data_IF_287722751174
#
_entry.id   IF_287722751174
#
_cell.length_a   1.000
_cell.length_b   1.000
_cell.length_c   1.000
_cell.angle_alpha   90.00
_cell.angle_beta   90.00
_cell.angle_gamma   90.00
#
_symmetry.space_group_name_H-M   'P 1'
#
loop_
_entity.id
_entity.type
_entity.pdbx_description
1 polymer ?
#
# COMPACT_ATOMS: atom_id res chain seq x y z
N UNK A 1 7.31 -8.45 -26.26
CA UNK A 1 8.09 -7.79 -25.56
C UNK A 1 9.09 -8.64 -25.30
N UNK A 2 10.49 -8.11 -25.98
CA UNK A 2 11.68 -9.30 -25.86
C UNK A 2 12.30 -8.88 -24.44
N UNK A 3 13.48 -9.64 -24.33
CA UNK A 3 14.41 -9.10 -23.27
C UNK A 3 14.85 -7.99 -22.66
N UNK A 4 13.82 -7.75 -21.90
CA UNK A 4 14.63 -6.11 -21.56
C UNK A 4 13.32 -4.62 -21.37
N UNK A 5 12.51 -4.82 -21.89
CA UNK A 5 11.28 -3.46 -22.25
C UNK A 5 10.91 -4.02 -20.55
N UNK A 6 11.25 -2.92 -19.37
CA UNK A 6 11.04 -3.29 -18.24
C UNK A 6 9.50 -2.42 -17.38
N UNK A 7 9.03 -3.17 -16.68
CA UNK A 7 7.66 -3.18 -16.03
C UNK A 7 7.57 -1.49 -15.66
N UNK A 8 6.25 -0.79 -15.89
CA UNK A 8 6.57 0.19 -16.24
C UNK A 8 5.74 0.28 -14.71
N UNK A 9 5.90 1.74 -13.76
CA UNK A 9 4.52 2.26 -13.31
C UNK A 9 4.27 3.10 -13.14
N UNK A 10 2.75 3.23 -12.76
CA UNK A 10 2.32 5.03 -12.91
C UNK A 10 2.49 5.45 -11.55
N UNK A 11 3.16 6.79 -11.51
CA UNK A 11 3.54 7.65 -10.19
C UNK A 11 2.53 8.73 -10.26
N UNK A 12 1.99 9.01 -8.89
CA UNK A 12 1.75 10.46 -9.25
C UNK A 12 2.46 11.56 -8.69
N UNK A 13 3.42 12.06 -9.23
CA UNK A 13 4.23 13.13 -8.79
C UNK A 13 3.55 14.62 -8.47
N UNK A 14 3.70 14.80 -7.02
CA UNK A 14 3.40 16.05 -6.28
C UNK A 14 4.14 17.03 -6.35
N UNK A 15 5.12 17.22 -6.83
CA UNK A 15 5.98 18.31 -7.38
C UNK A 15 5.83 18.56 -8.24
N UNK A 16 5.25 17.75 -9.46
CA UNK A 16 4.52 18.07 -10.69
C UNK A 16 3.25 18.49 -11.08
N UNK A 17 2.59 18.06 -10.32
CA UNK A 17 1.12 17.55 -9.79
C UNK A 17 0.31 16.83 -11.16
N UNK A 18 1.17 15.63 -11.51
CA UNK A 18 0.68 15.37 -12.85
C UNK A 18 0.69 13.40 -12.31
N UNK A 19 0.56 12.70 -13.44
CA UNK A 19 0.93 11.32 -13.49
C UNK A 19 1.74 11.06 -14.23
N UNK A 20 2.37 10.29 -14.29
CA UNK A 20 4.38 9.41 -14.89
C UNK A 20 4.69 8.49 -14.72
N UNK A 21 4.55 7.59 -16.68
CA UNK A 21 4.90 6.80 -16.50
C UNK A 21 6.21 6.72 -15.92
N UNK A 22 6.94 5.59 -15.35
CA UNK A 22 8.30 5.31 -15.16
C UNK A 22 8.92 4.09 -14.77
N UNK A 23 9.75 3.78 -15.55
CA UNK A 23 10.55 2.40 -15.35
C UNK A 23 10.60 1.88 -14.50
N UNK A 24 10.25 0.53 -13.84
CA UNK A 24 10.79 0.35 -12.43
C UNK A 24 11.81 0.17 -11.73
N UNK A 25 13.16 -0.02 -12.89
CA UNK A 25 14.22 0.48 -12.51
C UNK A 25 14.86 1.37 -12.21
N UNK A 26 14.34 2.37 -12.96
CA UNK A 26 14.68 4.04 -12.85
C UNK A 26 14.05 4.58 -11.54
N UNK A 27 12.64 3.99 -11.20
CA UNK A 27 12.30 4.62 -10.26
C UNK A 27 12.84 4.20 -9.09
N UNK A 28 13.40 2.78 -9.03
CA UNK A 28 14.23 2.10 -7.44
C UNK A 28 15.58 2.91 -7.42
N UNK A 29 16.50 3.34 -9.10
CA UNK A 29 17.24 4.04 -8.33
C UNK A 29 16.88 5.88 -7.76
N UNK A 30 15.83 5.93 -8.07
CA UNK A 30 15.49 7.01 -7.51
C UNK A 30 14.87 7.34 -6.02
N UNK A 31 14.25 6.12 -5.61
CA UNK A 31 13.92 5.82 -4.39
C UNK A 31 15.40 5.35 -3.61
N UNK A 32 15.94 4.68 -4.23
CA UNK A 32 16.85 4.35 -3.44
C UNK A 32 18.42 5.87 -2.73
N UNK A 33 18.35 6.69 -4.01
CA UNK A 33 18.76 7.51 -3.60
C UNK A 33 18.73 8.59 -2.51
N UNK A 34 17.04 8.40 -2.34
CA UNK A 34 16.02 9.29 -1.39
C UNK A 34 15.98 8.58 0.10
N UNK A 35 15.90 7.34 0.13
CA UNK A 35 15.61 6.64 1.15
C UNK A 35 16.61 6.10 2.03
N UNK A 36 17.99 5.63 1.32
CA UNK A 36 19.30 5.25 1.72
C UNK A 36 20.18 5.76 2.02
N UNK A 37 20.86 6.74 3.28
CA UNK A 37 22.05 7.61 3.65
C UNK A 37 23.10 6.87 2.73
N UNK A 38 23.88 7.96 2.65
CA UNK A 38 25.52 7.95 2.08
C UNK A 38 26.38 7.63 2.98
N UNK A 39 27.46 6.64 2.49
CA UNK A 39 28.57 5.71 2.82
C UNK A 39 27.57 4.06 3.30
N UNK A 40 26.90 3.76 3.31
CA UNK A 40 26.26 2.28 3.40
C UNK A 40 26.61 1.53 2.54
N UNK A 41 26.66 0.07 3.16
CA UNK A 41 27.36 -0.77 2.34
C UNK A 41 26.58 -1.19 1.15
N UNK A 42 27.39 -2.00 -0.06
CA UNK A 42 26.44 -2.03 -1.18
C UNK A 42 25.99 -3.07 -1.57
N UNK A 43 25.59 -4.38 0.19
CA UNK A 43 24.95 -4.66 -0.04
C UNK A 43 23.08 -4.43 1.17
N UNK A 44 23.75 -3.41 1.59
CA UNK A 44 22.52 -2.99 2.46
C UNK A 44 22.21 -2.08 1.38
N UNK A 45 22.23 -1.51 -0.05
CA UNK A 45 21.88 -0.90 -1.08
C UNK A 45 21.26 -2.30 -1.60
N UNK A 46 21.62 -3.15 -1.89
CA UNK A 46 20.84 -4.76 -2.66
C UNK A 46 19.52 -5.11 -1.70
N UNK A 47 19.89 -5.12 -0.43
CA UNK A 47 18.59 -5.56 0.17
C UNK A 47 17.37 -4.42 0.08
N UNK A 48 17.86 -2.57 0.00
CA UNK A 48 17.07 -1.95 -0.15
C UNK A 48 16.44 -2.01 -1.56
N UNK A 49 17.40 -2.51 -2.51
CA UNK A 49 16.77 -2.20 -4.05
C UNK A 49 15.46 -3.49 -3.94
N UNK A 50 15.89 -4.73 -3.62
CA UNK A 50 14.98 -5.61 -3.25
C UNK A 50 13.75 -5.20 -2.66
N UNK A 51 13.88 -4.98 -1.47
CA UNK A 51 12.94 -4.44 -0.94
C UNK A 51 11.83 -2.89 -1.66
N UNK A 52 12.15 -2.21 -2.33
CA UNK A 52 12.06 -1.03 -2.67
C UNK A 52 10.99 -1.67 -4.09
N UNK A 53 11.57 -2.08 -4.81
CA UNK A 53 11.35 -3.47 -5.83
C UNK A 53 9.50 -4.25 -5.51
N UNK A 54 10.00 -4.59 -4.49
CA UNK A 54 8.89 -5.94 -3.92
C UNK A 54 8.01 -4.75 -2.75
N UNK A 55 7.89 -3.36 -2.44
CA UNK A 55 6.88 -2.49 -2.34
C UNK A 55 6.62 -2.18 -3.07
N UNK A 56 6.42 -1.78 -4.39
CA UNK A 56 6.67 -0.89 -5.75
C UNK A 56 5.65 -1.92 -5.96
N UNK A 57 5.86 -3.29 -6.53
CA UNK A 57 4.92 -4.81 -6.81
C UNK A 57 3.82 -4.62 -5.93
N UNK A 58 4.07 -4.69 -4.77
CA UNK A 58 3.27 -5.06 -3.61
C UNK A 58 2.22 -3.70 -4.15
N UNK A 59 1.99 -2.94 -3.86
CA UNK A 59 1.16 -1.44 -4.23
C UNK A 59 0.42 -1.74 -5.44
N UNK A 60 1.28 -2.33 -6.31
CA UNK A 60 0.70 -2.41 -8.32
C UNK A 60 -0.91 -3.53 -7.97
N UNK A 61 -1.74 -2.96 -9.08
CA UNK A 61 -3.30 -3.91 -9.24
C UNK A 61 -2.67 -5.21 -9.62
N UNK A 62 -1.49 -5.09 -10.62
CA UNK A 62 -0.70 -5.98 -11.50
C UNK A 62 -0.96 -6.99 -10.19
N UNK A 63 -0.22 -6.92 -9.24
CA UNK A 63 -0.13 -7.44 -8.09
C UNK A 63 -1.01 -8.03 -6.73
N UNK A 64 -2.21 -7.71 -7.14
CA UNK A 64 -2.83 -7.26 -5.65
C UNK A 64 -2.93 -6.09 -5.38
N UNK A 65 -2.12 -5.51 -5.26
CA UNK A 65 -2.25 -4.30 -4.64
C UNK A 65 -3.28 -3.46 -4.88
N UNK A 66 -3.40 -2.30 -3.70
CA UNK A 66 -5.19 -1.36 -3.77
C UNK A 66 -4.07 -0.12 -4.78
N UNK A 67 -3.17 -0.12 -5.22
CA UNK A 67 -2.49 1.04 -5.96
C UNK A 67 -2.45 2.37 -4.71
N UNK A 68 -2.26 3.72 -4.71
CA UNK A 68 -2.20 4.38 -4.31
C UNK A 68 -3.67 4.93 -3.32
N UNK A 69 -3.69 5.17 -2.28
CA UNK A 69 -5.17 5.67 -1.57
C UNK A 69 -5.45 6.91 -2.01
N UNK A 70 -4.43 7.82 -2.00
CA UNK A 70 -4.57 9.39 -2.44
C UNK A 70 -5.14 9.54 -3.90
N UNK A 71 -4.30 8.83 -4.81
CA UNK A 71 -4.46 9.33 -6.25
C UNK A 71 -4.61 8.04 -7.27
N UNK A 72 -6.02 7.52 -7.34
CA UNK A 72 -6.76 6.00 -7.34
C UNK A 72 -5.84 5.67 -9.00
N UNK A 73 -5.52 6.60 -9.88
CA UNK A 73 -4.64 6.04 -11.06
C UNK A 73 -3.43 5.95 -10.92
N UNK A 74 -2.63 5.43 -9.86
CA UNK A 74 -1.47 5.75 -9.93
C UNK A 74 -1.19 4.16 -8.97
N UNK A 75 0.10 3.91 -9.11
CA UNK A 75 0.51 2.55 -8.10
C UNK A 75 1.21 3.37 -6.99
N UNK A 76 1.90 4.20 -6.94
CA UNK A 76 2.59 4.97 -6.00
C UNK A 76 2.68 6.43 -6.18
N UNK A 77 2.78 7.55 -4.92
CA UNK A 77 2.94 9.10 -5.24
C UNK A 77 4.55 9.02 -4.32
N UNK A 78 4.57 10.40 -4.89
CA UNK A 78 6.16 10.65 -4.22
C UNK A 78 6.26 11.19 -2.86
N UNK A 79 4.75 11.20 -2.25
CA UNK A 79 4.85 11.79 -0.93
C UNK A 79 5.69 10.64 0.29
N UNK A 80 6.94 11.17 0.84
CA UNK A 80 7.36 10.09 2.28
C UNK A 80 6.21 9.59 3.09
N UNK A 81 5.39 10.66 3.60
CA UNK A 81 4.49 10.18 4.79
C UNK A 81 2.72 9.69 3.74
N UNK A 82 3.11 9.48 2.96
CA UNK A 82 1.85 8.36 2.27
C UNK A 82 2.71 7.24 1.98
N UNK A 83 3.35 7.43 0.53
CA UNK A 83 3.72 5.82 -0.31
C UNK A 83 5.26 6.45 -0.09
N UNK A 84 6.38 6.69 -0.79
CA UNK A 84 7.76 6.94 -0.41
C UNK A 84 8.24 8.35 -1.45
N UNK A 85 9.46 8.27 -0.81
CA UNK A 85 10.23 9.85 -1.53
C UNK A 85 10.76 9.41 -2.12
N UNK A 86 11.19 10.20 -3.25
CA UNK A 86 12.11 10.17 -4.58
C UNK A 86 12.82 11.30 -4.70
N UNK A 87 14.34 11.44 -4.89
CA UNK A 87 14.97 11.94 -5.41
C UNK A 87 15.24 12.33 -7.29
N UNK A 88 14.45 13.59 -7.67
CA UNK A 88 14.53 13.45 -9.21
C UNK A 88 15.54 12.97 -10.14
N UNK A 89 15.99 12.25 -10.80
CA UNK A 89 17.05 11.76 -11.69
C UNK A 89 18.07 13.16 -12.08
N UNK A 90 17.50 14.33 -11.98
CA UNK A 90 18.70 15.44 -12.40
C UNK A 90 18.93 15.70 -11.09
N UNK A 91 18.72 15.70 -9.58
CA UNK A 91 19.13 15.82 -8.81
C UNK A 91 20.63 14.55 -8.34
N UNK A 92 20.87 13.91 -9.06
CA UNK A 92 21.36 12.43 -8.81
C UNK A 92 22.80 12.60 -9.69
N UNK A 93 23.96 12.92 -9.20
CA UNK A 93 24.94 12.77 -9.83
C UNK A 93 25.09 11.37 -11.19
N UNK A 94 25.78 11.59 -12.15
CA UNK A 94 26.26 10.56 -12.90
C UNK A 94 26.72 9.11 -12.83
N UNK A 95 27.77 9.64 -11.97
CA UNK A 95 28.67 8.57 -10.80
C UNK A 95 27.60 7.70 -9.72
N UNK A 96 26.73 8.53 -9.31
CA UNK A 96 25.61 7.56 -8.29
C UNK A 96 24.99 7.06 -8.74
N UNK A 97 24.45 7.38 -9.65
CA UNK A 97 22.81 7.43 -11.00
C UNK A 97 23.89 5.75 -11.41
N UNK A 98 24.74 5.23 -11.93
CA UNK A 98 25.69 4.49 -12.20
C UNK A 98 25.95 3.43 -11.62
N UNK A 99 26.55 3.70 -10.47
CA UNK A 99 26.53 3.16 -8.71
C UNK A 99 25.07 2.24 -8.54
N UNK A 100 24.28 3.29 -8.24
CA UNK A 100 22.97 2.85 -8.18
C UNK A 100 22.15 2.06 -9.19
N UNK A 101 22.18 2.30 -10.32
CA UNK A 101 21.81 1.27 -11.51
C UNK A 101 22.54 -0.35 -11.12
N UNK A 102 23.92 -0.13 -11.34
CA UNK A 102 24.34 -1.46 -11.05
C UNK A 102 23.79 -2.31 -9.44
N UNK A 103 23.29 -1.49 -8.73
CA UNK A 103 22.83 -2.37 -7.66
C UNK A 103 21.41 -3.29 -8.18
N UNK A 104 20.64 -2.22 -9.15
CA UNK A 104 18.97 -2.36 -9.21
C UNK A 104 19.55 -3.51 -10.13
N UNK A 105 20.58 -4.06 -10.60
CA UNK A 105 20.65 -4.40 -12.48
C UNK A 105 21.40 -6.16 -11.39
N UNK A 106 22.37 -6.01 -10.46
CA UNK A 106 22.97 -7.24 -9.76
C UNK A 106 20.96 -7.69 -8.72
N UNK A 107 20.34 -7.29 -8.62
CA UNK A 107 19.39 -7.36 -7.99
C UNK A 107 17.98 -7.49 -8.76
N UNK A 108 18.14 -7.56 -10.04
CA UNK A 108 17.21 -7.72 -11.03
C UNK A 108 16.40 -9.39 -10.79
N UNK A 109 14.93 -8.57 -10.93
CA UNK A 109 13.74 -9.52 -10.33
C UNK A 109 13.84 -9.93 -9.33
N UNK A 110 14.52 -9.83 -8.20
CA UNK A 110 14.23 -9.83 -7.29
C UNK A 110 13.19 -9.54 -5.96
N UNK A 111 12.49 -10.20 -5.37
CA UNK A 111 11.33 -9.70 -4.91
C UNK A 111 11.40 -10.50 -3.20
N UNK A 112 10.71 -9.82 -2.16
CA UNK A 112 10.60 -10.74 -1.35
C UNK A 112 9.10 -10.98 -1.25
N UNK A 113 8.76 -13.04 -0.92
CA UNK A 113 7.72 -13.47 -0.79
C UNK A 113 7.76 -13.73 0.83
N UNK A 114 5.85 -14.45 1.11
CA UNK A 114 5.69 -15.00 1.90
C UNK A 114 4.24 -15.64 1.73
N UNK A 115 4.68 -17.37 1.89
CA UNK A 115 3.49 -18.60 1.33
C UNK A 115 3.16 -18.33 -0.06
N UNK A 116 3.84 -17.62 -1.25
CA UNK A 116 3.96 -17.37 -2.47
C UNK A 116 3.38 -15.97 -2.46
N UNK A 117 3.09 -14.83 -2.03
CA UNK A 117 2.52 -14.11 -1.76
C UNK A 117 3.40 -12.88 -1.70
N UNK A 118 3.65 -11.92 -2.82
CA UNK A 118 4.81 -10.64 -2.17
C UNK A 118 4.36 -9.92 -1.14
N UNK A 119 4.89 -9.42 -0.45
CA UNK A 119 4.78 -8.99 1.07
C UNK A 119 5.09 -7.50 0.83
N UNK A 120 4.91 -7.01 2.16
CA UNK A 120 5.06 -5.47 2.43
C UNK A 120 6.47 -5.26 3.66
N UNK A 121 7.30 -4.99 3.12
CA UNK A 121 8.52 -4.75 3.54
C UNK A 121 8.77 -3.59 4.03
N UNK A 122 8.35 -3.68 5.99
CA UNK A 122 8.77 -2.37 6.60
C UNK A 122 10.33 -2.30 6.80
N UNK A 123 10.50 -0.71 6.98
CA UNK A 123 12.15 -0.85 7.51
C UNK A 123 11.79 0.67 8.26
N UNK A 124 13.36 0.80 9.05
CA UNK A 124 12.99 1.95 9.89
C UNK A 124 14.47 2.18 10.12
N UNK A 125 15.06 3.33 10.52
CA UNK A 125 16.82 3.67 10.58
C UNK A 125 17.37 3.01 11.95
N UNK A 126 17.17 3.08 13.23
CA UNK A 126 17.37 2.47 14.54
C UNK A 126 16.61 1.52 15.20
N UNK A 127 16.88 0.31 15.39
CA UNK A 127 15.88 -0.12 16.00
C UNK A 127 16.09 -0.32 17.90
N UNK A 128 17.09 0.44 18.15
CA UNK A 128 17.66 0.40 19.81
C UNK A 128 18.35 -0.82 20.31
N UNK A 129 17.73 -1.79 19.76
CA UNK A 129 18.65 -3.32 20.23
C UNK A 129 17.76 -4.42 20.16
N UNK A 130 16.30 -4.33 19.49
CA UNK A 130 15.13 -5.18 18.78
C UNK A 130 14.52 -4.59 17.63
N UNK A 131 13.98 -5.57 16.75
CA UNK A 131 12.87 -4.92 16.06
C UNK A 131 11.60 -5.26 17.50
N UNK A 132 10.47 -4.62 16.45
CA UNK A 132 9.08 -5.34 17.15
C UNK A 132 8.05 -5.83 16.41
N UNK A 133 7.26 -6.30 16.78
CA UNK A 133 6.23 -7.38 16.34
C UNK A 133 4.99 -6.48 15.84
N UNK A 134 4.56 -7.06 14.79
CA UNK A 134 3.58 -6.14 14.13
C UNK A 134 2.20 -5.32 14.83
N UNK A 135 1.88 -6.17 15.73
CA UNK A 135 0.83 -6.24 16.05
C UNK A 135 0.65 -4.87 17.30
N UNK A 136 2.01 -4.81 17.84
CA UNK A 136 2.50 -3.32 18.79
C UNK A 136 2.30 -2.35 18.10
N UNK A 137 2.26 -2.28 16.65
CA UNK A 137 2.37 -1.01 15.87
C UNK A 137 1.69 -0.64 15.07
N UNK A 138 0.95 -1.61 14.26
CA UNK A 138 0.06 -1.88 13.02
C UNK A 138 -1.10 -2.64 13.65
N UNK A 139 -1.10 -2.93 15.06
CA UNK A 139 -2.58 -3.46 15.55
C UNK A 139 -3.06 -4.44 15.02
N UNK A 140 -2.00 -5.11 13.82
CA UNK A 140 -2.41 -6.31 13.10
C UNK A 140 -1.05 -7.71 13.04
N UNK A 141 -1.54 -8.82 13.48
CA UNK A 141 -0.13 -9.97 13.23
C UNK A 141 0.11 -10.27 11.63
N UNK A 142 1.36 -9.48 11.23
CA UNK A 142 2.26 -10.31 10.30
C UNK A 142 3.43 -11.18 10.62
N UNK A 143 3.19 -12.07 10.04
CA UNK A 143 3.87 -13.34 10.21
C UNK A 143 5.19 -13.52 10.26
N UNK A 144 5.67 -12.77 8.78
CA UNK A 144 6.67 -12.37 8.49
C UNK A 144 7.63 -11.15 9.33
N UNK A 145 7.01 -10.07 9.49
CA UNK A 145 7.01 -9.05 10.35
C UNK A 145 7.29 -9.05 12.12
N UNK A 146 8.04 -9.88 12.68
CA UNK A 146 8.41 -10.71 13.65
C UNK A 146 9.43 -9.62 14.61
N UNK A 147 9.60 -9.55 16.15
CA UNK A 147 10.21 -8.94 16.73
C UNK A 147 11.76 -10.05 16.52
N UNK A 148 12.95 -9.48 16.53
CA UNK A 148 14.40 -10.17 16.25
C UNK A 148 15.17 -8.96 16.77
N UNK A 149 16.07 -9.75 17.52
CA UNK A 149 17.27 -8.86 18.18
C UNK A 149 18.16 -8.26 17.71
N UNK A 150 18.54 -6.93 17.77
CA UNK A 150 19.50 -6.26 16.59
C UNK A 150 21.18 -5.96 17.65
N UNK A 151 21.51 -6.10 17.74
CA UNK A 151 23.01 -5.49 18.44
C UNK A 151 24.12 -4.87 17.51
N UNK A 152 23.78 -4.97 16.29
CA UNK A 152 24.51 -4.32 15.25
C UNK A 152 24.49 -3.15 15.18
N UNK A 153 23.36 -2.48 15.19
CA UNK A 153 22.86 -0.73 15.27
C UNK A 153 23.43 -0.66 16.12
N UNK A 154 23.99 -1.03 17.53
CA UNK A 154 24.71 -0.21 18.66
C UNK A 154 25.95 0.86 18.14
N UNK A 155 27.00 -0.32 17.20
CA UNK A 155 27.88 0.21 17.16
C UNK A 155 28.11 1.28 15.62
N UNK A 156 27.26 1.02 15.08
CA UNK A 156 27.25 1.24 13.43
C UNK A 156 26.02 2.82 14.13
N UNK A 157 24.85 2.90 14.34
CA UNK A 157 23.93 3.90 14.51
C UNK A 157 24.07 5.02 15.16
N UNK A 158 24.11 6.26 14.74
CA UNK A 158 24.08 7.77 15.17
C UNK A 158 23.11 7.88 15.82
N UNK A 159 21.84 7.23 16.06
CA UNK A 159 20.79 7.24 16.72
C UNK A 159 20.75 6.39 17.64
N UNK A 160 21.97 4.62 18.25
CA UNK A 160 21.68 4.07 19.10
C UNK A 160 21.23 4.71 19.91
N UNK A 161 21.51 5.79 20.71
CA UNK A 161 21.07 6.59 21.88
C UNK A 161 21.80 7.99 21.87
N UNK A 162 20.25 8.80 21.84
CA UNK A 162 19.97 9.77 21.84
C UNK A 162 19.82 10.70 22.78
N UNK A 163 19.92 11.87 23.04
CA UNK A 163 19.28 13.23 24.30
C UNK A 163 18.50 13.77 23.47
N UNK A 164 17.30 14.29 23.80
CA UNK A 164 16.27 14.86 23.51
C UNK A 164 16.18 15.73 24.72
N UNK A 165 15.89 17.25 24.43
CA UNK A 165 15.60 18.28 25.93
C UNK A 165 14.45 19.26 25.04
N UNK A 166 13.46 19.57 26.33
CA UNK A 166 12.26 20.23 26.11
C UNK A 166 12.37 21.32 26.98
N UNK A 167 11.64 22.73 26.95
CA UNK A 167 11.76 23.18 28.21
C UNK A 167 10.18 23.18 28.67
N UNK A 168 9.21 23.54 29.36
CA UNK A 168 8.01 23.52 30.06
C UNK A 168 7.26 23.86 28.84
N UNK A 169 7.55 25.07 28.49
CA UNK A 169 6.85 25.81 27.53
C UNK A 169 6.60 24.99 25.96
N UNK A 170 8.02 24.47 25.36
CA UNK A 170 7.43 23.57 24.65
C UNK A 170 6.36 22.32 24.49
N UNK A 171 6.80 22.14 25.54
CA UNK A 171 6.24 20.50 26.15
C UNK A 171 4.05 21.20 25.97
N UNK A 172 4.18 22.44 26.84
CA UNK A 172 2.79 22.56 27.08
C UNK A 172 2.31 23.01 25.66
N UNK A 173 3.06 24.31 24.91
CA UNK A 173 2.84 24.01 23.08
C UNK A 173 2.61 22.60 22.55
N UNK A 174 3.30 21.32 22.74
CA UNK A 174 3.30 20.29 21.72
C UNK A 174 2.27 19.45 22.26
N UNK A 175 1.43 19.66 23.45
CA UNK A 175 0.57 18.25 24.04
C UNK A 175 -0.77 19.42 24.42
N UNK A 176 -0.69 20.69 24.01
CA UNK A 176 -1.71 21.25 24.26
C UNK A 176 -2.64 21.15 25.74
N UNK A 177 -1.86 21.35 26.59
CA UNK A 177 -1.73 21.49 27.97
C UNK A 177 -1.04 22.27 28.86
N UNK A 178 -1.62 22.80 29.67
CA UNK A 178 -1.03 23.91 31.18
C UNK A 178 -0.08 22.90 32.66
N UNK A 179 0.87 22.95 32.38
CA UNK A 179 1.38 22.80 33.90
C UNK A 179 1.12 23.43 35.27
N UNK A 180 0.80 23.37 36.21
CA UNK A 180 0.48 24.10 37.37
C UNK A 180 1.78 25.49 37.44
N UNK A 181 1.20 26.42 37.62
CA UNK A 181 2.14 27.61 38.03
C UNK A 181 3.17 27.23 39.47
N UNK A 182 4.30 27.57 39.15
CA UNK A 182 5.14 27.66 40.08
C UNK A 182 5.14 27.93 41.49
N UNK A 183 4.69 27.43 42.76
CA UNK A 183 4.15 27.91 44.11
C UNK A 183 4.84 27.42 45.56
N UNK A 184 5.63 28.45 45.73
CA UNK A 184 6.41 28.12 47.16
C UNK A 184 5.23 27.10 48.16
N UNK A 185 4.19 27.38 48.38
CA UNK A 185 3.37 26.66 48.91
C UNK A 185 2.63 25.15 48.15
N UNK A 186 2.92 25.32 47.33
CA UNK A 186 2.48 23.77 46.83
C UNK A 186 2.95 22.72 46.33
N UNK A 187 2.39 21.42 46.78
CA UNK A 187 3.77 20.04 46.75
C UNK A 187 4.35 20.13 45.37
N UNK A 188 5.80 19.99 45.55
CA UNK A 188 6.54 20.18 44.05
C UNK A 188 7.67 19.12 44.47
N UNK A 189 7.39 17.85 43.34
CA UNK A 189 8.28 16.83 43.69
C UNK A 189 8.69 16.53 42.16
N UNK A 190 10.28 15.85 42.22
CA UNK A 190 10.96 15.66 41.27
C UNK A 190 11.42 14.07 41.69
N UNK A 191 10.62 13.06 41.54
CA UNK A 191 11.57 11.68 41.81
C UNK A 191 12.25 11.28 42.04
N UNK A 192 12.75 11.22 43.04
CA UNK A 192 14.29 10.65 43.28
C UNK A 192 15.08 11.92 43.13
N UNK A 193 14.95 13.01 42.51
CA UNK A 193 15.59 13.58 42.86
C UNK A 193 15.76 15.15 43.90
N UNK A 194 14.54 15.28 43.91
CA UNK A 194 13.91 16.88 45.10
C UNK A 194 12.64 16.12 45.43
N UNK A 195 12.14 15.28 46.30
CA UNK A 195 10.76 14.42 46.58
C UNK A 195 10.39 14.90 48.15
N UNK A 196 9.50 14.49 48.52
CA UNK A 196 8.77 14.47 49.79
C UNK A 196 9.32 16.01 50.97
N UNK A 197 8.91 16.59 50.67
CA UNK A 197 8.64 17.95 51.13
C UNK A 197 8.05 18.31 52.55
N UNK A 198 8.47 17.88 53.62
CA UNK A 198 7.44 17.93 54.58
C UNK A 198 7.40 19.53 55.23
N UNK A 199 6.13 20.06 55.34
CA UNK A 199 6.28 21.58 55.55
C UNK A 199 5.45 21.63 56.89
N UNK A 200 5.56 22.81 57.54
CA UNK A 200 4.81 23.28 59.02
C UNK A 200 3.69 23.69 58.25
N UNK A 201 2.70 24.59 59.38
CA UNK A 201 1.99 24.49 59.22
C UNK A 201 1.66 26.10 58.43
N UNK A 202 2.78 26.50 58.71
CA UNK A 202 2.75 28.59 57.32
C UNK A 202 3.58 28.17 56.59
N UNK A 203 3.62 27.02 55.62
CA UNK A 203 4.28 26.87 54.45
C UNK A 203 5.76 26.46 54.82
N UNK A 204 6.55 26.31 55.90
CA UNK A 204 8.16 26.34 55.95
C UNK A 204 8.35 24.88 55.45
N UNK A 205 9.32 24.88 54.99
CA UNK A 205 10.18 23.28 54.48
C UNK A 205 10.69 23.15 55.69
N UNK A 206 10.36 21.83 56.76
CA UNK A 206 10.93 21.42 57.93
C UNK A 206 12.24 20.40 57.15
N UNK A 207 11.59 19.97 56.15
CA UNK A 207 12.54 18.29 55.90
C UNK A 207 12.19 18.12 54.53
N UNK A 208 13.74 17.52 53.62
CA UNK A 208 12.99 17.36 52.33
C UNK A 208 14.75 16.42 51.55
N UNK A 209 13.63 15.23 50.68
CA UNK A 209 14.67 14.38 50.36
C UNK A 209 15.44 15.09 49.23
N UNK A 210 16.70 14.77 49.06
CA UNK A 210 17.29 15.27 47.67
C UNK A 210 18.37 13.43 47.35
N UNK A 211 18.00 12.90 46.52
CA UNK A 211 18.67 11.60 45.96
C UNK A 211 18.40 11.07 47.41
N UNK A 212 19.19 10.08 47.83
CA UNK A 212 19.04 9.64 48.73
C UNK A 212 19.16 9.61 49.92
N UNK A 213 19.30 11.59 50.12
CA UNK A 213 19.83 11.77 52.01
C UNK A 213 18.39 12.65 51.95
N UNK A 214 17.66 12.60 53.51
CA UNK A 214 16.66 13.54 53.93
C UNK A 214 17.82 14.93 54.51
N UNK A 215 17.18 15.88 54.13
CA UNK A 215 18.11 17.22 54.34
C UNK A 215 16.89 18.14 55.34
N UNK A 216 17.69 18.45 56.63
CA UNK A 216 16.70 19.67 57.16
C UNK A 216 16.37 20.73 56.34
N UNK A 217 15.22 22.02 56.03
CA UNK A 217 14.93 22.90 55.21
C UNK A 217 16.02 24.15 55.70
N UNK A 218 16.35 24.56 56.81
CA UNK A 218 17.61 24.65 57.20
C UNK A 218 18.46 25.02 56.16
N UNK A 219 19.54 23.69 56.53
CA UNK A 219 20.21 22.75 56.34
C UNK A 219 20.28 23.25 54.25
N UNK A 220 19.70 23.11 53.72
CA UNK A 220 19.18 22.95 52.83
C UNK A 220 19.16 24.78 51.94
N UNK A 221 18.44 25.69 52.91
CA UNK A 221 18.13 26.94 52.19
C UNK A 221 19.86 27.53 52.58
N UNK A 222 20.76 27.28 53.51
CA UNK A 222 22.01 27.55 53.79
C UNK A 222 22.41 27.11 52.90
N UNK A 223 22.56 25.53 52.30
CA UNK A 223 23.60 25.16 51.18
C UNK A 223 23.19 25.75 49.71
N UNK A 224 21.79 26.14 49.68
CA UNK A 224 21.63 27.20 48.17
C UNK A 224 21.10 28.49 48.04
N UNK A 225 22.17 29.15 48.79
CA UNK A 225 21.63 30.59 49.48
C UNK A 225 20.20 31.15 48.97
N UNK A 226 19.32 30.44 49.36
CA UNK A 226 17.78 30.94 49.23
C UNK A 226 17.34 31.84 50.26
N UNK A 227 16.51 32.58 50.39
CA UNK A 227 15.97 33.94 50.71
C UNK A 227 15.35 33.55 52.49
N UNK A 228 15.12 31.99 51.94
CA UNK A 228 13.83 31.55 53.23
C UNK A 228 13.79 29.92 53.23
N UNK A 229 13.23 29.07 54.13
CA UNK A 229 12.84 27.98 53.98
C UNK A 229 11.27 27.96 53.35
N UNK A 230 10.65 28.85 53.10
CA UNK A 230 9.36 28.93 52.29
C UNK A 230 9.78 28.86 50.45
N UNK A 231 10.30 27.74 49.90
CA UNK A 231 10.92 27.50 48.79
C UNK A 231 9.84 26.42 47.78
N UNK A 232 9.55 26.62 46.56
CA UNK A 232 9.46 25.76 46.09
C UNK A 232 10.30 25.03 44.56
N UNK A 233 10.20 24.23 43.99
CA UNK A 233 10.86 23.77 42.59
C UNK A 233 10.06 23.06 42.11
N UNK A 234 10.32 24.13 40.47
CA UNK A 234 9.91 23.20 39.40
C UNK A 234 11.53 22.60 38.47
N UNK A 235 11.34 22.02 37.62
CA UNK A 235 12.10 21.99 36.53
C UNK A 235 11.87 23.03 35.64
N UNK A 236 13.07 23.51 35.11
CA UNK A 236 13.04 24.23 33.77
C UNK A 236 12.74 23.37 32.42
N UNK A 237 12.95 22.01 32.28
CA UNK A 237 12.80 21.37 31.49
C UNK A 237 12.99 19.83 31.73
N UNK A 238 12.77 18.94 30.50
CA UNK A 238 12.57 17.35 30.88
C UNK A 238 13.92 17.40 29.60
N UNK A 239 15.18 16.15 29.94
CA UNK A 239 16.11 15.65 29.00
C UNK A 239 15.21 14.01 28.95
N UNK A 240 15.09 13.76 27.96
CA UNK A 240 14.84 12.08 27.41
C UNK A 240 16.21 11.92 26.71
N UNK A 241 15.87 10.71 27.05
CA UNK A 241 17.50 9.55 26.76
C UNK A 241 16.60 8.56 25.92
N UNK A 242 16.98 8.45 24.53
CA UNK A 242 16.05 7.97 23.66
C UNK A 242 17.06 6.72 22.80
N UNK A 243 16.46 5.92 22.67
CA UNK A 243 17.20 4.73 21.88
C UNK A 243 16.32 4.19 20.43
N UNK A 244 16.67 4.29 19.40
CA UNK A 244 16.64 4.20 18.06
C UNK A 244 15.65 5.06 17.53
N UNK A 245 15.60 4.99 15.96
CA UNK A 245 14.74 5.98 15.31
C UNK A 245 13.93 5.34 14.25
N UNK A 246 12.49 5.87 14.42
CA UNK A 246 11.57 5.40 13.42
C UNK A 246 10.66 3.79 14.70
N UNK A 247 9.77 3.43 13.58
CA UNK A 247 8.70 2.67 13.99
C UNK A 247 8.96 1.33 14.49
N UNK A 248 10.41 0.95 14.20
CA UNK A 248 10.69 -0.88 15.04
C UNK A 248 10.22 -1.96 13.79
N UNK A 249 9.64 -1.95 12.88
CA UNK A 249 9.24 -2.99 12.32
C UNK A 249 10.31 -3.62 10.95
N UNK A 250 10.21 -4.68 11.05
CA UNK A 250 11.02 -5.47 9.72
C UNK A 250 12.83 -4.78 9.94
N UNK A 251 13.26 -4.65 8.72
CA UNK A 251 14.54 -4.22 8.68
C UNK A 251 15.27 -3.24 9.13
N UNK A 252 15.96 -2.95 10.46
CA UNK A 252 16.62 -1.57 10.43
C UNK A 252 17.81 -1.66 10.08
N UNK A 253 18.16 -0.38 9.26
CA UNK A 253 18.85 0.16 8.64
C UNK A 253 20.41 0.04 8.66
N UNK A 254 20.74 0.52 10.27
CA UNK A 254 21.89 0.85 11.01
C UNK A 254 22.50 -0.79 11.52
N UNK A 255 21.22 -1.53 11.61
CA UNK A 255 21.29 -3.14 11.88
C UNK A 255 21.91 -3.62 10.79
N UNK A 256 21.30 -3.66 9.70
CA UNK A 256 21.57 -3.79 8.71
C UNK A 256 23.09 -3.43 7.66
N UNK A 257 23.47 -2.30 7.93
CA UNK A 257 25.00 -1.92 7.88
C UNK A 257 25.64 -3.02 8.84
N UNK A 258 25.90 -3.18 10.07
CA UNK A 258 27.21 -3.85 10.75
C UNK A 258 26.35 -5.48 10.77
N UNK A 259 25.37 -5.79 9.51
CA UNK A 259 25.42 -7.61 9.36
C UNK A 259 26.00 -7.17 8.30
N UNK A 260 26.11 -6.52 7.32
CA UNK A 260 26.64 -6.19 5.83
C UNK A 260 28.27 -5.72 6.41
N UNK A 261 28.77 -5.05 7.38
CA UNK A 261 30.32 -5.31 7.60
C UNK A 261 30.70 -6.64 8.20
N UNK A 262 29.75 -7.29 8.33
CA UNK A 262 30.27 -8.54 8.95
C UNK A 262 30.14 -9.60 7.54
N UNK A 263 29.97 -9.37 6.61
CA UNK A 263 30.11 -10.17 4.97
C UNK A 263 28.99 -10.55 4.97
N UNK A 264 27.54 -10.42 5.62
CA UNK A 264 26.28 -10.83 5.22
C UNK A 264 25.73 -10.35 3.68
N UNK A 265 25.30 -11.28 3.04
CA UNK A 265 24.43 -10.75 1.37
C UNK A 265 23.66 -9.46 1.69
N UNK A 266 22.72 -9.42 1.20
CA UNK A 266 21.83 -8.02 1.13
C UNK A 266 20.28 -9.42 0.86
N UNK A 267 20.42 -10.42 0.45
CA UNK A 267 19.45 -11.68 1.02
C UNK A 267 19.57 -11.75 2.44
N UNK A 268 20.72 -12.31 3.20
CA UNK A 268 21.09 -12.99 4.03
C UNK A 268 20.23 -11.34 5.11
N UNK A 269 20.44 -10.55 4.81
CA UNK A 269 20.03 -9.44 5.86
C UNK A 269 18.92 -9.47 5.41
N UNK A 270 17.76 -9.39 4.36
CA UNK A 270 16.38 -9.70 4.41
C UNK A 270 15.93 -10.97 5.17
N UNK A 271 16.60 -12.00 4.94
CA UNK A 271 16.15 -12.78 5.30
C UNK A 271 16.38 -13.52 7.34
N UNK A 272 17.35 -12.16 7.90
CA UNK A 272 17.32 -12.30 9.15
C UNK A 272 16.09 -11.39 10.19
N UNK A 273 15.66 -10.22 9.25
CA UNK A 273 14.81 -9.27 9.33
C UNK A 273 13.15 -9.64 9.28
N UNK A 274 13.21 -9.99 8.30
CA UNK A 274 12.12 -10.98 7.90
C UNK A 274 11.60 -12.24 8.21
N UNK A 275 10.51 -13.03 9.26
CA UNK A 275 10.90 -14.11 8.98
C UNK A 275 9.92 -15.41 8.46
N UNK A 276 11.15 -16.49 7.49
CA UNK A 276 9.97 -16.92 6.98
C UNK A 276 9.89 -16.92 5.28
N UNK A 277 10.46 -15.70 5.09
CA UNK A 277 10.38 -15.44 3.68
C UNK A 277 11.41 -16.39 2.63
N UNK A 278 10.57 -15.71 1.28
CA UNK A 278 11.89 -15.78 0.17
C UNK A 278 12.07 -15.18 -0.75
N UNK A 279 13.44 -14.97 -1.12
CA UNK A 279 13.71 -14.11 -2.17
C UNK A 279 14.02 -14.82 -3.46
N UNK A 280 12.77 -14.65 -4.41
CA UNK A 280 12.08 -15.11 -5.50
C UNK A 280 12.47 -14.13 -6.68
N UNK A 281 12.68 -14.73 -7.57
CA UNK A 281 12.60 -13.80 -8.84
C UNK A 281 10.49 -13.38 -9.68
N UNK A 282 10.83 -12.21 -9.83
CA UNK A 282 9.28 -11.82 -9.82
C UNK A 282 8.55 -12.59 -10.69
N UNK A 283 7.50 -13.48 -10.29
CA UNK A 283 6.50 -14.11 -10.93
C UNK A 283 6.48 -14.01 -12.64
N UNK A 284 7.02 -14.25 -13.08
CA UNK A 284 6.91 -14.19 -14.75
C UNK A 284 6.17 -13.33 -15.48
N UNK A 285 5.15 -12.11 -15.24
CA UNK A 285 4.55 -12.08 -16.66
C UNK A 285 5.02 -11.97 -17.92
N UNK A 286 4.39 -13.07 -18.67
CA UNK A 286 4.66 -13.39 -20.49
C UNK A 286 3.64 -12.34 -20.86
N UNK A 287 4.89 -11.29 -21.69
CA UNK A 287 3.83 -10.49 -22.23
C UNK A 287 2.65 -11.11 -23.23
N UNK A 288 2.85 -12.78 -23.52
CA UNK A 288 1.78 -13.18 -24.35
C UNK A 288 0.83 -13.62 -23.30
N UNK A 289 1.06 -13.56 -21.76
CA UNK A 289 -0.02 -14.13 -20.54
C UNK A 289 -0.19 -13.03 -19.49
N UNK A 290 -0.14 -11.72 -20.20
CA UNK A 290 -0.30 -10.44 -18.85
C UNK A 290 -0.96 -11.02 -17.60
N UNK A 291 -2.10 -11.09 -18.11
CA UNK A 291 -3.37 -11.67 -16.84
C UNK A 291 -2.99 -12.99 -16.23
N UNK A 292 -1.65 -13.59 -16.45
CA UNK A 292 -1.27 -15.00 -15.58
C UNK A 292 -1.67 -14.57 -13.74
N UNK A 293 -2.46 -15.60 -13.53
CA UNK A 293 -2.95 -15.58 -11.76
C UNK A 293 -4.37 -14.59 -12.17
N UNK A 294 -4.81 -13.93 -12.77
CA UNK A 294 -6.03 -13.38 -12.43
C UNK A 294 -7.37 -14.48 -12.75
N UNK A 295 -8.47 -14.06 -11.85
CA UNK A 295 -9.68 -15.46 -11.87
C UNK A 295 -10.82 -14.21 -12.05
N UNK A 296 -10.76 -14.51 -13.66
CA UNK A 296 -12.66 -13.87 -13.69
C UNK A 296 -13.67 -14.45 -14.15
N UNK A 297 -14.67 -13.98 -13.52
CA UNK A 297 -16.23 -14.33 -13.30
C UNK A 297 -16.82 -13.95 -14.64
N UNK A 298 -17.15 -14.38 -15.60
CA UNK A 298 -18.17 -13.81 -16.69
C UNK A 298 -19.53 -14.54 -16.58
N UNK A 299 -20.65 -14.05 -16.24
CA UNK A 299 -22.16 -14.01 -16.11
C UNK A 299 -22.76 -13.42 -17.35
N UNK A 300 -22.82 -14.91 -18.39
CA UNK A 300 -23.93 -14.54 -19.56
C UNK A 300 -25.20 -14.40 -19.17
N UNK A 301 -26.23 -13.14 -18.94
CA UNK A 301 -27.24 -13.08 -18.62
C UNK A 301 -28.23 -14.12 -19.28
N UNK A 302 -29.25 -14.34 -17.75
CA UNK A 302 -30.35 -15.10 -18.44
C UNK A 302 -29.65 -16.69 -18.95
N UNK A 303 -30.71 -17.48 -19.76
CA UNK A 303 -30.84 -18.66 -19.83
C UNK A 303 -31.45 -19.72 -19.61
N UNK A 304 -31.49 -20.90 -20.65
CA UNK A 304 -32.83 -22.19 -20.11
C UNK A 304 -33.88 -21.04 -20.57
N UNK A 305 -34.82 -21.16 -19.64
CA UNK A 305 -36.08 -20.84 -19.58
C UNK A 305 -36.38 -19.21 -19.21
N UNK A 306 -34.91 -18.56 -18.96
CA UNK A 306 -35.32 -17.20 -19.05
C UNK A 306 -34.42 -16.61 -20.12
N UNK A 307 -35.22 -16.18 -20.82
CA UNK A 307 -34.88 -15.69 -22.47
C UNK A 307 -34.26 -14.16 -22.52
N UNK A 308 -34.59 -13.46 -21.28
CA UNK A 308 -34.26 -12.04 -21.18
C UNK A 308 -35.33 -11.36 -22.19
N UNK A 309 -34.80 -10.57 -23.36
CA UNK A 309 -35.66 -9.51 -24.03
C UNK A 309 -35.86 -10.86 -25.59
N UNK A 310 -36.64 -11.02 -26.38
CA UNK A 310 -36.70 -11.50 -27.28
C UNK A 310 -37.57 -10.35 -28.75
N UNK A 311 -36.72 -10.88 -29.54
CA UNK A 311 -37.16 -9.76 -30.62
C UNK A 311 -36.65 -10.18 -32.22
N UNK A 312 -37.25 -9.90 -33.06
CA UNK A 312 -36.99 -10.15 -34.62
C UNK A 312 -36.04 -11.47 -34.72
N UNK A 313 -36.26 -12.52 -34.16
CA UNK A 313 -35.57 -14.01 -34.14
C UNK A 313 -34.46 -13.87 -33.36
N UNK A 314 -34.35 -12.89 -32.83
CA UNK A 314 -33.11 -13.13 -31.67
C UNK A 314 -33.18 -12.83 -29.99
N UNK A 315 -32.51 -13.97 -29.06
CA UNK A 315 -32.57 -13.91 -27.98
C UNK A 315 -31.92 -13.30 -27.00
N UNK A 316 -31.87 -12.64 -26.33
CA UNK A 316 -30.64 -11.50 -25.26
C UNK A 316 -29.88 -13.06 -24.56
N UNK A 317 -30.40 -14.04 -24.20
CA UNK A 317 -29.36 -14.90 -23.21
C UNK A 317 -28.09 -15.81 -24.48
N UNK A 318 -28.63 -15.79 -25.81
CA UNK A 318 -28.01 -16.35 -26.89
C UNK A 318 -26.79 -15.16 -27.36
N UNK A 319 -26.86 -14.23 -27.39
CA UNK A 319 -26.16 -12.74 -27.89
C UNK A 319 -25.19 -12.68 -26.52
N UNK A 320 -25.98 -12.70 -25.16
CA UNK A 320 -24.94 -12.32 -24.21
C UNK A 320 -23.80 -13.77 -24.41
N UNK A 321 -24.21 -14.99 -24.31
CA UNK A 321 -23.30 -16.05 -24.67
C UNK A 321 -22.63 -16.14 -25.65
N UNK A 322 -22.79 -15.45 -26.58
CA UNK A 322 -21.61 -15.22 -27.59
C UNK A 322 -20.82 -14.12 -27.50
N UNK A 323 -20.84 -13.42 -26.95
CA UNK A 323 -19.64 -12.09 -26.19
C UNK A 323 -18.92 -12.51 -25.32
N UNK A 324 -20.16 -13.31 -24.43
CA UNK A 324 -19.21 -13.79 -23.13
C UNK A 324 -18.49 -14.83 -23.73
N UNK A 325 -18.45 -16.07 -24.38
CA UNK A 325 -17.52 -16.63 -24.92
C UNK A 325 -16.41 -16.33 -25.88
N UNK A 326 -16.46 -15.07 -26.87
CA UNK A 326 -15.72 -14.07 -27.52
C UNK A 326 -15.04 -13.28 -26.44
N UNK A 327 -15.52 -12.83 -25.22
CA UNK A 327 -14.30 -12.51 -23.79
C UNK A 327 -13.88 -13.38 -23.38
N UNK A 328 -14.21 -14.41 -22.98
CA UNK A 328 -13.41 -15.77 -22.14
C UNK A 328 -12.06 -16.12 -23.34
N UNK A 329 -12.35 -16.73 -24.54
CA UNK A 329 -10.96 -16.76 -25.50
C UNK A 329 -9.84 -16.08 -25.03
N UNK A 330 -10.51 -14.21 -25.53
CA UNK A 330 -9.43 -13.01 -25.48
C UNK A 330 -8.60 -13.45 -23.91
N UNK A 331 -9.52 -13.23 -22.95
CA UNK A 331 -9.33 -13.32 -21.15
C UNK A 331 -8.39 -14.48 -21.27
N UNK A 332 -8.73 -15.87 -22.01
CA UNK A 332 -7.58 -17.15 -21.70
C UNK A 332 -6.35 -16.84 -22.58
N UNK A 333 -6.35 -16.58 -23.42
CA UNK A 333 -5.10 -16.54 -24.19
C UNK A 333 -4.46 -15.06 -23.48
N UNK A 334 -4.72 -14.61 -22.77
CA UNK A 334 -3.93 -13.58 -22.06
C UNK A 334 -3.36 -14.46 -20.76
N UNK A 335 -4.31 -15.53 -20.75
CA UNK A 335 -3.67 -16.14 -19.42
C UNK A 335 -4.54 -16.22 -18.00
N UNK A 336 -5.82 -15.41 -18.13
CA UNK A 336 -6.65 -15.45 -17.05
C UNK A 336 -6.90 -16.45 -16.58
N UNK A 337 -7.36 -17.39 -15.46
CA UNK A 337 -8.30 -18.01 -15.18
C UNK A 337 -9.98 -17.80 -15.50
N UNK A 338 -10.65 -18.22 -16.52
CA UNK A 338 -12.20 -18.05 -16.97
C UNK A 338 -13.17 -18.48 -16.67
N UNK A 339 -13.82 -18.22 -15.41
CA UNK A 339 -15.32 -19.03 -15.20
C UNK A 339 -16.04 -18.62 -15.84
N UNK A 340 -16.70 -19.31 -16.54
CA UNK A 340 -18.86 -19.00 -17.22
C UNK A 340 -19.87 -19.07 -16.08
N UNK A 341 -20.60 -18.89 -15.39
CA UNK A 341 -21.59 -19.26 -14.94
C UNK A 341 -22.50 -20.15 -15.80
N UNK A 342 -22.61 -20.00 -16.81
CA UNK A 342 -23.05 -20.73 -17.88
C UNK A 342 -22.23 -21.34 -18.73
N UNK A 343 -22.17 -22.42 -19.51
CA UNK A 343 -20.80 -22.60 -20.47
C UNK A 343 -22.62 -23.21 -21.98
N UNK A 344 -23.84 -22.65 -21.90
CA UNK A 344 -25.09 -23.39 -22.81
C UNK A 344 -26.31 -22.34 -22.88
N UNK A 345 -27.42 -22.69 -23.13
CA UNK A 345 -28.42 -21.98 -22.37
C UNK A 345 -28.89 -23.16 -21.22
N UNK A 346 -28.36 -22.95 -20.33
CA UNK A 346 -28.74 -22.98 -18.55
C UNK A 346 -29.14 -22.05 -18.25
N UNK A 347 -30.05 -22.12 -17.80
CA UNK A 347 -31.05 -21.44 -16.37
C UNK A 347 -30.34 -21.03 -14.88
N UNK A 348 -29.75 -20.12 -14.41
CA UNK A 348 -29.15 -20.19 -13.28
C UNK A 348 -29.96 -19.05 -12.15
N UNK A 349 -30.32 -19.42 -11.09
CA UNK A 349 -31.28 -18.58 -10.00
C UNK A 349 -29.72 -17.64 -10.22
N UNK A 350 -30.27 -16.62 -9.25
CA UNK A 350 -29.13 -15.20 -8.47
C UNK A 350 -28.70 -16.32 -7.32
N UNK A 351 -29.03 -17.20 -6.77
CA UNK A 351 -28.28 -17.77 -5.66
C UNK A 351 -27.12 -18.80 -5.76
N UNK A 352 -27.36 -19.32 -7.34
CA UNK A 352 -26.97 -20.32 -7.66
C UNK A 352 -25.17 -19.51 -8.31
N UNK A 353 -25.77 -18.34 -8.70
CA UNK A 353 -24.94 -17.44 -9.72
C UNK A 353 -23.60 -17.13 -8.61
N UNK A 354 -24.34 -16.38 -7.43
CA UNK A 354 -23.42 -15.94 -6.15
C UNK A 354 -22.83 -17.53 -5.48
N UNK A 355 -23.31 -18.31 -5.17
CA UNK A 355 -22.58 -19.34 -4.50
C UNK A 355 -21.48 -19.60 -5.58
N UNK A 356 -21.36 -19.89 -6.68
CA UNK A 356 -19.95 -19.95 -7.83
C UNK A 356 -19.33 -19.13 -7.48
N UNK A 357 -19.42 -17.67 -7.84
CA UNK A 357 -18.49 -16.79 -7.36
C UNK A 357 -18.15 -16.65 -5.57
N UNK A 358 -18.60 -16.93 -4.89
CA UNK A 358 -18.17 -17.36 -3.64
C UNK A 358 -17.36 -18.60 -3.46
N UNK A 359 -17.34 -19.31 -4.16
CA UNK A 359 -16.67 -20.84 -4.10
C UNK A 359 -15.03 -20.45 -5.20
N UNK A 360 -15.69 -20.03 -6.34
CA UNK A 360 -14.45 -19.22 -7.23
C UNK A 360 -13.37 -18.14 -6.48
N UNK A 361 -14.51 -17.41 -5.51
CA UNK A 361 -13.58 -15.90 -4.97
C UNK A 361 -12.64 -15.67 -6.37
N UNK A 362 -13.44 -14.90 -7.29
CA UNK A 362 -12.75 -14.23 -8.35
C UNK A 362 -12.30 -12.64 -8.18
N UNK A 363 -11.76 -12.31 -9.12
CA UNK A 363 -11.35 -10.57 -8.58
C UNK A 363 -12.62 -9.71 -8.97
N UNK A 364 -12.68 -10.08 -9.85
CA UNK A 364 -14.43 -9.36 -10.50
C UNK A 364 -15.39 -10.39 -11.14
N UNK A 365 -16.26 -9.84 -11.64
CA UNK A 365 -17.35 -10.70 -12.13
C UNK A 365 -18.23 -9.67 -13.43
N UNK A 366 -18.40 -9.74 -14.61
CA UNK A 366 -18.85 -8.92 -15.39
C UNK A 366 -20.47 -9.58 -16.17
N UNK A 367 -21.24 -9.16 -15.69
CA UNK A 367 -22.82 -9.61 -15.80
C UNK A 367 -22.75 -8.91 -17.12
N UNK A 368 -22.68 -9.78 -18.55
CA UNK A 368 -23.23 -9.37 -19.66
C UNK A 368 -24.75 -9.66 -20.18
N UNK A 369 -25.68 -8.03 -20.12
CA UNK A 369 -26.44 -8.68 -20.80
C UNK A 369 -27.26 -7.20 -21.67
N UNK A 370 -28.36 -7.41 -22.87
CA UNK A 370 -28.52 -6.81 -23.55
C UNK A 370 -29.53 -6.10 -23.37
N UNK A 371 -29.57 -4.63 -24.03
CA UNK A 371 -30.61 -4.20 -24.10
C UNK A 371 -31.60 -3.26 -25.07
N UNK A 372 -32.83 -3.64 -24.96
CA UNK A 372 -33.38 -2.80 -26.38
C UNK A 372 -34.32 -1.80 -25.98
N UNK A 373 -33.98 -1.05 -24.88
CA UNK A 373 -34.62 0.46 -24.41
C UNK A 373 -34.82 1.47 -25.96
N UNK A 374 -36.25 1.93 -26.26
CA UNK A 374 -36.53 3.10 -27.29
C UNK A 374 -35.20 4.15 -27.19
N UNK A 375 -35.17 4.70 -26.23
CA UNK A 375 -34.14 5.45 -25.58
C UNK A 375 -33.05 5.60 -25.66
N UNK A 376 -32.70 4.12 -25.14
CA UNK A 376 -30.73 4.05 -25.44
C UNK A 376 -30.27 2.74 -26.56
N UNK A 377 -31.36 2.79 -27.99
CA UNK A 377 -31.02 2.02 -28.66
C UNK A 377 -29.40 2.45 -29.64
N UNK A 378 -28.88 1.24 -29.41
CA UNK A 378 -27.29 1.17 -29.69
C UNK A 378 -26.71 2.23 -28.36
N UNK A 379 -27.07 1.64 -27.72
CA UNK A 379 -26.05 2.24 -26.16
C UNK A 379 -25.47 1.05 -25.38
N UNK A 380 -24.20 1.18 -25.27
CA UNK A 380 -23.71 0.33 -24.19
C UNK A 380 -23.61 1.36 -22.57
N UNK A 381 -24.44 0.64 -21.61
CA UNK A 381 -24.27 1.52 -20.00
C UNK A 381 -23.66 0.08 -19.46
N UNK A 382 -22.97 0.63 -18.19
CA UNK A 382 -22.76 0.11 -17.35
C UNK A 382 -23.09 0.37 -15.68
N UNK A 383 -23.77 -0.81 -15.21
CA UNK A 383 -23.86 -0.49 -14.13
C UNK A 383 -23.02 -1.03 -12.42
N UNK A 384 -23.28 -0.52 -11.72
CA UNK A 384 -22.25 -0.67 -10.87
C UNK A 384 -23.01 -0.50 -8.72
N UNK A 385 -22.36 -1.31 -8.22
CA UNK A 385 -23.23 -1.00 -6.84
C UNK A 385 -22.87 0.34 -6.08
N UNK A 386 -23.84 1.50 -5.38
CA UNK A 386 -23.07 2.31 -5.36
C UNK A 386 -22.23 2.43 -4.09
N UNK A 387 -20.83 2.95 -4.27
CA UNK A 387 -19.85 3.22 -3.40
C UNK A 387 -18.83 2.06 -3.39
N UNK A 388 -19.31 1.11 -4.47
CA UNK A 388 -17.87 -0.26 -5.27
C UNK A 388 -17.27 0.72 -5.97
N UNK A 389 -16.05 1.23 -5.29
CA UNK A 389 -14.62 2.28 -6.12
C UNK A 389 -13.99 1.49 -7.11
N UNK A 390 -13.84 -0.36 -6.97
CA UNK A 390 -13.35 -0.66 -8.00
C UNK A 390 -14.09 -1.22 -9.33
N UNK A 391 -15.32 -1.32 -8.98
CA UNK A 391 -16.11 -1.47 -10.26
C UNK A 391 -16.52 -0.14 -10.60
N UNK A 392 -16.76 0.82 -10.56
CA UNK A 392 -17.06 2.01 -11.03
C UNK A 392 -15.47 2.40 -11.86
N UNK A 393 -14.24 2.27 -10.97
CA UNK A 393 -12.84 2.24 -11.68
C UNK A 393 -12.92 1.33 -12.98
N UNK A 394 -12.90 0.06 -13.03
CA UNK A 394 -13.24 -0.93 -14.34
C UNK A 394 -13.82 -0.68 -15.33
N UNK A 395 -15.00 -0.04 -14.83
CA UNK A 395 -16.19 0.52 -15.90
C UNK A 395 -15.66 1.89 -16.23
N UNK A 396 -15.22 2.46 -16.02
CA UNK A 396 -14.35 3.76 -16.59
C UNK A 396 -13.32 3.25 -17.94
N UNK A 397 -12.73 2.49 -17.08
CA UNK A 397 -11.86 2.15 -18.49
C UNK A 397 -12.63 1.01 -19.47
N UNK A 398 -13.44 -0.03 -18.99
CA UNK A 398 -14.33 -0.51 -20.38
C UNK A 398 -14.78 0.79 -21.26
N UNK A 399 -15.62 1.91 -20.72
CA UNK A 399 -16.22 2.96 -21.31
C UNK A 399 -15.27 3.80 -22.13
N UNK A 400 -14.22 3.53 -21.83
CA UNK A 400 -12.90 4.25 -22.83
C UNK A 400 -13.03 3.80 -23.77
N UNK A 401 -12.10 2.76 -23.57
CA UNK A 401 -12.20 1.38 -25.20
C UNK A 401 -13.71 1.35 -25.56
N UNK A 402 -14.51 1.58 -25.00
CA UNK A 402 -15.73 1.30 -26.26
C UNK A 402 -15.55 3.02 -27.17
N UNK A 403 -15.25 3.79 -26.49
CA UNK A 403 -15.19 5.44 -27.43
C UNK A 403 -14.00 5.05 -28.60
N UNK A 404 -12.87 4.34 -27.79
CA UNK A 404 -11.44 3.89 -28.98
C UNK A 404 -12.18 3.14 -30.06
N UNK A 405 -13.09 2.19 -29.90
CA UNK A 405 -13.76 0.98 -30.40
C UNK A 405 -14.30 1.74 -31.41
N UNK A 406 -14.81 3.03 -31.42
CA UNK A 406 -15.78 3.46 -31.98
C UNK A 406 -17.48 3.30 -31.92
N UNK A 407 -17.33 2.40 -30.55
CA UNK A 407 -18.89 1.56 -30.04
C UNK A 407 -19.75 3.03 -29.12
N UNK A 408 -21.05 3.32 -28.97
CA UNK A 408 -21.68 4.48 -28.30
C UNK A 408 -21.75 3.90 -27.11
N UNK A 409 -21.45 4.46 -25.96
CA UNK A 409 -21.56 4.53 -24.77
C UNK A 409 -22.03 5.51 -23.70
N UNK A 410 -22.29 4.94 -22.80
CA UNK A 410 -22.36 6.38 -21.69
C UNK A 410 -21.62 5.81 -20.41
N UNK A 411 -21.57 7.06 -19.23
CA UNK A 411 -20.70 6.92 -18.35
C UNK A 411 -21.25 6.06 -17.15
N UNK A 412 -20.32 5.19 -16.48
CA UNK A 412 -20.99 4.24 -15.07
C UNK A 412 -21.97 5.15 -14.58
N UNK A 413 -22.87 3.95 -14.30
CA UNK A 413 -24.01 4.42 -13.65
C UNK A 413 -24.06 3.59 -12.32
N UNK A 414 -23.90 4.23 -10.88
CA UNK A 414 -24.39 3.56 -9.65
C UNK A 414 -25.62 3.46 -9.12
N UNK A 415 -25.95 1.73 -9.04
CA UNK A 415 -27.39 1.57 -8.78
C UNK A 415 -27.70 0.83 -8.20
N UNK A 416 -28.73 0.02 -7.37
CA UNK A 416 -28.85 -1.05 -6.58
C UNK A 416 -29.43 -2.22 -7.03
N UNK A 417 -28.70 -3.13 -8.68
CA UNK A 417 -29.30 -4.20 -8.85
C UNK A 417 -29.21 -5.15 -7.57
N UNK A 418 -30.21 -6.60 -7.97
CA UNK A 418 -30.03 -7.77 -6.84
C UNK A 418 -28.61 -8.18 -6.72
N UNK A 419 -28.04 -8.06 -7.66
CA UNK A 419 -26.67 -9.41 -7.83
C UNK A 419 -25.51 -8.17 -7.18
N UNK A 420 -25.84 -7.12 -7.83
CA UNK A 420 -24.82 -5.78 -7.04
C UNK A 420 -24.87 -5.73 -5.96
N UNK A 421 -26.14 -5.96 -5.09
CA UNK A 421 -26.65 -5.83 -3.64
C UNK A 421 -26.02 -6.95 -3.06
N UNK A 422 -26.52 -8.00 -3.45
CA UNK A 422 -26.28 -9.16 -2.77
C UNK A 422 -24.79 -10.02 -3.22
N UNK A 423 -23.47 -9.65 -4.35
CA UNK A 423 -22.54 -10.41 -4.23
C UNK A 423 -21.30 -9.32 -3.27
N UNK A 424 -20.51 -10.41 -2.77
CA UNK A 424 -19.16 -10.17 -1.55
C UNK A 424 -18.11 -9.62 -2.51
N UNK A 425 -18.59 -9.99 -4.10
CA UNK A 425 -17.33 -9.85 -4.81
C UNK A 425 -17.84 -8.47 -6.14
N UNK A 426 -16.58 -7.28 -6.24
CA UNK A 426 -16.96 -6.34 -7.55
C UNK A 426 -17.61 -7.15 -8.53
N UNK A 427 -18.92 -6.46 -9.19
CA UNK A 427 -19.58 -6.85 -9.71
C UNK A 427 -19.67 -5.44 -10.89
N UNK A 428 -19.51 -6.17 -12.12
CA UNK A 428 -19.92 -4.92 -13.28
C UNK A 428 -21.50 -5.76 -13.98
N UNK A 429 -22.45 -4.65 -14.50
CA UNK A 429 -22.93 -5.50 -15.28
C UNK A 429 -23.49 -4.44 -16.67
N UNK A 430 -22.76 -4.82 -17.19
CA UNK A 430 -22.95 -4.54 -18.96
C UNK A 430 -24.23 -4.73 -19.33
N UNK A 431 -25.06 -3.68 -19.72
CA UNK A 431 -26.01 -3.64 -20.72
C UNK A 431 -25.20 -3.36 -22.09
N UNK A 432 -24.94 -4.20 -22.70
CA UNK A 432 -24.37 -4.33 -24.04
C UNK A 432 -25.75 -3.46 -25.10
N UNK A 433 -25.41 -2.44 -25.45
CA UNK A 433 -26.31 -1.62 -26.41
C UNK A 433 -26.26 -2.47 -27.49
N UNK A 434 -27.24 -3.31 -28.19
CA UNK A 434 -27.44 -4.10 -29.60
C UNK A 434 -27.79 -5.47 -29.49
N UNK A 435 -29.42 -5.18 -29.61
CA UNK A 435 -29.88 -6.51 -29.93
C UNK A 435 -29.78 -7.90 -31.28
N UNK A 436 -29.26 -7.56 -32.32
CA UNK A 436 -28.87 -8.20 -33.50
C UNK A 436 -27.58 -7.67 -34.02
N UNK A 437 -26.25 -8.12 -33.05
CA UNK A 437 -25.06 -7.75 -33.29
C UNK A 437 -24.73 -9.20 -34.17
N UNK A 438 -23.63 -8.56 -35.43
CA UNK A 438 -22.61 -9.58 -35.91
C UNK A 438 -21.58 -10.09 -35.36
N UNK A 439 -20.78 -10.83 -36.26
CA UNK A 439 -19.36 -10.90 -35.51
C UNK A 439 -18.59 -10.29 -35.60
N UNK A 440 -18.84 -9.35 -36.28
CA UNK A 440 -17.46 -8.43 -36.20
C UNK A 440 -18.00 -7.40 -35.61
N UNK A 441 -19.05 -7.49 -35.12
CA UNK A 441 -19.72 -6.06 -33.84
C UNK A 441 -19.12 -6.83 -32.10
N UNK A 442 -19.68 -8.56 -32.27
CA UNK A 442 -19.31 -9.09 -30.91
C UNK A 442 -17.41 -9.00 -30.77
N UNK A 443 -16.80 -9.32 -31.74
CA UNK A 443 -15.56 -8.70 -31.70
C UNK A 443 -15.14 -7.67 -31.14
N UNK A 444 -15.73 -6.85 -32.01
CA UNK A 444 -15.12 -4.99 -31.44
C UNK A 444 -15.43 -4.98 -29.99
N UNK A 445 -16.85 -5.25 -29.30
CA UNK A 445 -17.21 -5.53 -28.17
C UNK A 445 -16.46 -6.43 -27.13
N UNK A 446 -16.12 -7.49 -27.22
CA UNK A 446 -15.20 -8.15 -26.80
C UNK A 446 -13.99 -7.65 -26.82
N UNK A 447 -12.93 -6.94 -27.96
CA UNK A 447 -11.93 -6.31 -27.50
C UNK A 447 -11.91 -5.09 -26.93
N UNK A 448 -13.40 -4.39 -27.09
CA UNK A 448 -13.24 -3.42 -25.95
C UNK A 448 -13.20 -3.21 -24.46
N UNK A 449 -14.12 -4.01 -24.16
CA UNK A 449 -13.67 -5.01 -22.82
C UNK A 449 -12.48 -5.97 -22.37
N UNK A 450 -11.84 -6.24 -23.30
CA UNK A 450 -10.65 -6.87 -23.16
C UNK A 450 -9.89 -5.96 -22.81
N UNK A 451 -9.88 -4.79 -23.44
CA UNK A 451 -8.44 -3.86 -23.45
C UNK A 451 -9.27 -2.96 -22.14
N UNK A 452 -9.94 -2.58 -21.81
CA UNK A 452 -10.39 -1.66 -20.50
C UNK A 452 -9.75 -2.57 -19.61
N UNK A 453 -10.52 -4.24 -19.15
CA UNK A 453 -9.88 -4.87 -18.62
C UNK A 453 -8.11 -5.16 -18.26
N UNK A 454 -7.52 -4.65 -19.05
CA UNK A 454 -5.90 -4.46 -19.44
C UNK A 454 -5.63 -3.72 -18.75
N UNK A 455 -5.97 -2.32 -19.00
CA UNK A 455 -5.30 -1.21 -18.80
C UNK A 455 -5.94 -1.05 -17.33
N UNK A 456 -7.48 -1.28 -16.41
CA UNK A 456 -7.45 -1.47 -15.25
C UNK A 456 -6.09 -1.88 -14.21
N UNK A 457 -5.84 -3.24 -15.19
CA UNK A 457 -4.19 -3.58 -14.47
C UNK A 457 -2.96 -2.90 -14.82
N UNK A 458 -3.15 -1.79 -15.49
CA UNK A 458 -1.78 -1.01 -16.00
C UNK A 458 -1.04 -1.32 -17.04
N UNK A 459 -1.62 -2.37 -17.54
CA UNK A 459 -1.62 -3.51 -19.04
C UNK A 459 -0.79 -2.81 -20.18
N UNK A 460 -1.30 -1.25 -20.42
CA UNK A 460 -1.20 -0.34 -21.65
C UNK A 460 -1.92 -0.75 -22.72
N UNK A 461 -2.99 -1.45 -23.22
CA UNK A 461 -3.37 -1.65 -24.30
C UNK A 461 -3.80 -0.34 -24.77
N UNK A 462 -3.10 -0.39 -25.60
CA UNK A 462 -3.40 0.20 -27.48
C UNK A 462 -3.77 0.16 -28.63
N UNK A 463 -5.13 0.54 -29.18
CA UNK A 463 -5.62 -0.47 -30.30
C UNK A 463 -4.85 -0.32 -31.58
N UNK A 464 -3.88 -0.84 -31.54
CA UNK A 464 -2.66 -0.89 -33.23
C UNK A 464 -3.75 -1.15 -34.01
N UNK A 465 -4.67 -0.50 -34.72
CA UNK A 465 -5.28 -0.48 -35.95
C UNK A 465 -5.95 -1.81 -36.46
#
# INVERSE_FOLDING_TARGET
MTKGEGLNITIYDIAKNKYISCPINECIVQILAYEVEEGFHIEVLKAYAIMIRTYIMRKMKLFDGKGCTRYPRADICTNPDHCIGFLPLECISAEKRKQLMGVVNDTHNKVITFKGKIIFPYYHNTCGGSTENSERVLSNTIQYARKVLCDYCKSTSPHWQTIVEFTLEELETKFNIVFPPPSPLEETSIDKILYKAERDSEGRIVRVNIGDRIIKGRDFQERLDLFSTRFGWQPTGIRFFVRGKGHGLGLCSYGAQGLAEEGKSGEEILKYYFTGIKIEDIPQLSINKPLRGKIILIDPGHGGRDFGISKNNVIEKDMNLRISRKLEDLLVRAGAEVVLTRKGDKYLSLEERLQLSDAVAPHFILSIHGNDSPTMSNITQIYVYPGDREAKELGSFIIKEFQNYCLKSKDVVEIELSITRESKKTILVLDIGYFNLKDKEIDRIGLAIYGGILNYWGLNWENKG
#
